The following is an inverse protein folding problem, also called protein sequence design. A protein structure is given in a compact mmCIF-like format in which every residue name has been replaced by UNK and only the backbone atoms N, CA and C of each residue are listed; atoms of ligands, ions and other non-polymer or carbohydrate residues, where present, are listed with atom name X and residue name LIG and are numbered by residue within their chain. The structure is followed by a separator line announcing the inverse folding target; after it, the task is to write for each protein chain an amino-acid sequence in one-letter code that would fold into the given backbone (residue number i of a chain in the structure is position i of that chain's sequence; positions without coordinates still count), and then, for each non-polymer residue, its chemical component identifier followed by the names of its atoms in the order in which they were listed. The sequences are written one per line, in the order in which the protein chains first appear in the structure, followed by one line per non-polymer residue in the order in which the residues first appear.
data_IF_756981054559
#
_entry.id   IF_756981054559
#
_cell.length_a   1.000
_cell.length_b   1.000
_cell.length_c   1.000
_cell.angle_alpha   90.00
_cell.angle_beta   90.00
_cell.angle_gamma   90.00
#
_symmetry.space_group_name_H-M   'P 1'
#
loop_
_entity.id
_entity.type
_entity.pdbx_description
1 polymer ?
#
# COMPACT_ATOMS: atom_id res chain seq x y z
N UNK A 1 13.49 -8.78 25.53
CA UNK A 1 12.54 -8.05 24.39
C UNK A 1 11.28 -9.08 24.17
N UNK A 2 10.02 -8.96 23.75
CA UNK A 2 9.33 -9.61 23.45
C UNK A 2 9.42 -9.95 21.84
N UNK A 3 8.96 -11.06 20.94
CA UNK A 3 8.98 -11.12 19.13
C UNK A 3 8.20 -9.83 18.73
N UNK A 4 6.80 -9.35 19.18
CA UNK A 4 6.16 -8.50 19.10
C UNK A 4 6.93 -7.15 19.06
N UNK A 5 7.48 -6.92 20.07
CA UNK A 5 8.21 -5.78 20.28
C UNK A 5 9.52 -5.70 19.75
N UNK A 6 10.50 -6.43 19.27
CA UNK A 6 11.65 -6.62 17.98
C UNK A 6 10.99 -6.63 16.98
N UNK A 7 9.80 -7.02 16.11
CA UNK A 7 9.33 -6.88 14.90
C UNK A 7 8.82 -5.28 14.58
N UNK A 8 8.57 -4.73 16.12
CA UNK A 8 7.39 -3.52 15.58
C UNK A 8 8.98 -2.43 15.80
N UNK A 9 10.28 -3.12 16.37
CA UNK A 9 11.21 -1.67 16.04
C UNK A 9 12.17 -2.31 14.84
N UNK A 10 11.71 -3.33 14.14
CA UNK A 10 12.51 -3.91 13.09
C UNK A 10 11.69 -2.77 12.14
N UNK A 11 10.27 -2.42 12.21
CA UNK A 11 9.54 -1.84 11.17
C UNK A 11 9.64 -0.32 10.85
N UNK A 12 9.89 0.20 12.35
CA UNK A 12 10.29 1.63 11.94
C UNK A 12 11.07 2.19 11.11
N UNK A 13 11.00 2.65 10.73
CA UNK A 13 11.53 3.70 9.42
C UNK A 13 11.00 3.91 7.52
N UNK A 14 11.54 3.94 6.86
CA UNK A 14 11.06 4.19 5.57
C UNK A 14 11.40 2.72 4.54
N UNK A 15 10.22 2.33 3.89
CA UNK A 15 10.70 0.52 3.15
C UNK A 15 10.15 1.87 1.81
N UNK A 16 11.09 0.96 0.77
CA UNK A 16 10.55 1.12 -0.63
C UNK A 16 10.11 0.23 -1.31
N UNK A 17 8.83 0.69 -1.53
CA UNK A 17 8.25 -0.59 -2.74
C UNK A 17 8.97 -1.05 -3.71
N UNK A 18 8.95 -2.34 -3.96
CA UNK A 18 9.47 -3.16 -5.31
C UNK A 18 8.56 -3.29 -6.04
N UNK A 19 7.59 -4.04 -5.66
CA UNK A 19 6.64 -5.07 -6.21
C UNK A 19 5.29 -4.42 -5.31
N UNK A 20 4.28 -4.67 -6.60
CA UNK A 20 2.68 -4.87 -5.88
C UNK A 20 2.10 -6.35 -6.71
N UNK A 21 1.88 -6.85 -6.35
CA UNK A 21 1.17 -7.79 -7.02
C UNK A 21 -0.06 -8.80 -6.52
N UNK A 22 -1.07 -8.90 -7.46
CA UNK A 22 -2.05 -9.42 -7.31
C UNK A 22 -1.93 -11.31 -7.96
N UNK A 23 -2.69 -11.57 -6.71
CA UNK A 23 -2.70 -13.49 -7.17
C UNK A 23 -4.08 -13.90 -7.08
N UNK A 24 -4.77 -14.29 -7.97
CA UNK A 24 -6.03 -15.10 -8.30
C UNK A 24 -6.16 -16.18 -7.72
N UNK A 25 -7.74 -16.49 -7.48
CA UNK A 25 -7.70 -18.25 -7.27
C UNK A 25 -7.12 -19.34 -8.17
N UNK A 26 -7.36 -18.77 -9.49
CA UNK A 26 -6.87 -19.34 -10.81
C UNK A 26 -5.63 -19.82 -10.61
N UNK A 27 -4.78 -18.97 -10.25
CA UNK A 27 -3.10 -18.97 -9.88
C UNK A 27 -2.33 -17.63 -11.43
N UNK A 28 -3.80 -16.96 -11.65
CA UNK A 28 -3.20 -15.72 -12.19
C UNK A 28 -2.73 -14.76 -11.88
N UNK A 29 -1.75 -13.89 -12.06
CA UNK A 29 -0.91 -13.01 -11.69
C UNK A 29 -0.98 -12.08 -12.31
N UNK A 30 -1.54 -10.56 -11.16
CA UNK A 30 -1.29 -8.95 -12.22
C UNK A 30 -0.59 -8.13 -11.35
N UNK A 31 -0.20 -7.57 -11.81
CA UNK A 31 0.43 -6.14 -11.33
C UNK A 31 -0.13 -4.36 -11.72
N UNK A 32 -1.09 -4.45 -11.10
CA UNK A 32 -1.72 -3.53 -10.76
C UNK A 32 -0.96 -1.77 -11.71
N UNK A 33 0.15 -1.55 -10.94
CA UNK A 33 0.88 -0.66 -11.32
C UNK A 33 2.04 -1.04 -12.30
N UNK A 34 2.43 -2.08 -12.82
CA UNK A 34 3.36 -2.48 -13.57
C UNK A 34 4.23 -3.18 -12.84
N UNK A 35 5.85 -3.39 -13.81
CA UNK A 35 6.73 -4.17 -13.15
C UNK A 35 7.58 -3.21 -12.18
N UNK A 36 7.44 -2.24 -12.08
CA UNK A 36 8.70 -0.96 -11.34
C UNK A 36 7.73 -0.07 -10.56
N UNK A 37 6.54 -0.72 -9.59
CA UNK A 37 5.93 0.77 -8.86
C UNK A 37 7.23 1.43 -8.27
N UNK A 38 6.76 2.89 -8.00
CA UNK A 38 7.40 3.61 -7.34
C UNK A 38 6.70 3.80 -5.77
N UNK A 39 7.19 3.83 -4.77
CA UNK A 39 6.55 4.24 -3.43
C UNK A 39 7.15 4.16 -2.35
N UNK A 40 6.58 4.53 -1.27
CA UNK A 40 6.89 4.09 0.15
C UNK A 40 5.97 3.61 0.95
N UNK A 41 6.58 3.18 1.92
CA UNK A 41 5.73 3.05 3.43
C UNK A 41 6.14 3.66 4.45
N UNK A 42 5.92 4.22 5.41
CA UNK A 42 6.79 4.95 6.63
C UNK A 42 5.86 4.31 7.57
N UNK A 43 6.81 4.10 8.59
CA UNK A 43 6.01 3.75 10.04
C UNK A 43 7.13 4.75 11.11
N UNK A 44 6.25 5.29 11.97
CA UNK A 44 7.19 5.85 13.16
C UNK A 44 7.25 4.72 14.54
N UNK A 45 7.73 5.30 15.35
CA UNK A 45 7.63 4.70 16.57
C UNK A 45 6.78 5.14 17.23
N UNK A 46 6.03 6.07 17.20
CA UNK A 46 5.10 6.49 18.03
C UNK A 46 3.24 6.83 17.73
N UNK A 47 3.88 5.43 16.21
CA UNK A 47 2.60 4.38 15.95
C UNK A 47 1.80 5.25 14.69
N UNK A 48 2.13 6.59 14.25
CA UNK A 48 1.88 6.63 12.87
C UNK A 48 2.54 5.37 11.59
N UNK A 49 1.60 6.20 10.44
CA UNK A 49 2.03 5.26 9.41
C UNK A 49 1.73 6.10 7.78
N UNK A 50 2.08 5.84 7.03
CA UNK A 50 1.99 6.24 5.69
C UNK A 50 2.33 5.48 4.35
N UNK A 51 1.73 5.54 3.35
CA UNK A 51 2.03 4.60 2.35
C UNK A 51 1.53 5.26 0.92
N UNK A 52 2.61 5.76 0.27
CA UNK A 52 2.07 5.86 -1.23
C UNK A 52 3.16 5.19 -2.17
N UNK A 53 2.02 4.25 -3.06
CA UNK A 53 2.18 3.84 -4.26
C UNK A 53 2.12 3.90 -5.56
N UNK A 54 2.84 4.22 -6.56
CA UNK A 54 2.36 4.96 -7.60
C UNK A 54 2.85 4.16 -9.38
N UNK A 55 2.15 4.05 -10.10
CA UNK A 55 2.62 3.38 -11.00
C UNK A 55 3.96 3.99 -11.68
N UNK A 56 4.99 3.46 -12.69
CA UNK A 56 5.80 4.07 -12.93
C UNK A 56 5.46 4.53 -14.41
N UNK A 57 6.40 5.87 -14.54
CA UNK A 57 6.06 6.55 -15.83
C UNK A 57 4.73 7.40 -16.28
N UNK A 58 4.08 7.55 -15.11
CA UNK A 58 3.60 8.54 -14.76
C UNK A 58 3.67 10.42 -15.57
N UNK A 59 2.19 10.57 -16.73
CA UNK A 59 2.53 12.00 -17.25
C UNK A 59 2.16 13.19 -16.27
N UNK A 60 2.68 14.06 -16.55
CA UNK A 60 2.64 15.57 -16.09
C UNK A 60 1.63 15.97 -16.78
N UNK A 61 0.49 16.65 -15.92
CA UNK A 61 -0.66 17.52 -16.36
C UNK A 61 0.15 18.50 -17.38
N UNK A 62 -0.54 18.54 -18.77
CA UNK A 62 -0.47 19.35 -19.54
C UNK A 62 -0.39 20.80 -19.28
N UNK A 63 -1.64 21.19 -18.37
CA UNK A 63 -1.36 22.55 -17.25
C UNK A 63 -0.82 22.47 -16.24
N UNK A 64 -0.65 23.64 -15.76
CA UNK A 64 0.24 24.21 -14.45
C UNK A 64 -0.24 23.81 -13.39
N UNK A 65 -1.64 24.21 -13.33
CA UNK A 65 -2.63 23.82 -12.00
C UNK A 65 -2.96 22.86 -12.59
N UNK A 66 -3.46 21.92 -11.40
CA UNK A 66 -3.58 20.34 -11.53
C UNK A 66 -5.43 20.52 -11.42
N UNK A 67 -6.25 21.63 -11.31
CA UNK A 67 -7.45 22.07 -11.16
C UNK A 67 -7.58 22.64 -12.52
N UNK A 68 -6.78 22.52 -13.78
CA UNK A 68 -7.43 22.71 -14.95
C UNK A 68 -6.89 22.01 -15.97
N UNK A 69 -6.51 20.48 -15.14
CA UNK A 69 -6.09 19.13 -15.86
C UNK A 69 -7.39 18.75 -16.24
N UNK A 70 -7.67 18.31 -17.81
CA UNK A 70 -8.96 17.33 -18.42
C UNK A 70 -9.27 16.89 -17.49
N UNK A 71 -10.47 16.10 -17.62
CA UNK A 71 -11.13 15.19 -16.79
C UNK A 71 -10.49 13.79 -16.69
N UNK A 72 -10.14 13.43 -18.18
CA UNK A 72 -9.43 12.07 -18.72
C UNK A 72 -8.19 12.03 -17.89
N UNK A 73 -7.26 12.84 -17.74
CA UNK A 73 -6.08 13.31 -17.13
C UNK A 73 -5.72 13.15 -15.93
N UNK A 74 -7.04 14.05 -14.81
CA UNK A 74 -7.30 13.60 -13.77
C UNK A 74 -7.76 12.35 -13.39
N UNK A 75 -8.55 11.73 -14.10
CA UNK A 75 -8.93 10.67 -14.06
C UNK A 75 -7.97 9.14 -14.42
N UNK A 76 -6.88 9.94 -15.17
CA UNK A 76 -5.44 8.63 -15.51
C UNK A 76 -4.51 9.00 -14.08
N UNK A 77 -4.61 9.77 -13.59
CA UNK A 77 -3.52 10.10 -12.84
C UNK A 77 -3.83 9.39 -11.10
N UNK A 78 -5.99 9.64 -11.00
CA UNK A 78 -6.00 8.71 -9.69
C UNK A 78 -5.80 7.14 -9.76
N UNK A 79 -5.80 6.75 -11.06
CA UNK A 79 -5.99 5.09 -11.24
C UNK A 79 -4.80 4.81 -11.21
N UNK A 80 -3.83 5.81 -11.49
CA UNK A 80 -2.49 5.42 -11.38
C UNK A 80 -1.72 5.59 -9.91
N UNK A 81 -2.05 5.91 -8.81
CA UNK A 81 -1.54 6.38 -7.64
C UNK A 81 -2.66 5.71 -6.45
N UNK A 82 -1.54 5.24 -5.60
CA UNK A 82 -3.02 4.76 -4.04
C UNK A 82 -1.88 5.17 -2.92
N UNK A 83 -3.06 6.32 -2.41
CA UNK A 83 -2.17 6.81 -0.87
C UNK A 83 -3.14 6.59 0.15
N UNK A 84 -2.59 6.08 1.50
CA UNK A 84 -3.66 6.60 2.68
C UNK A 84 -2.52 6.68 4.27
N UNK A 85 -3.12 6.91 5.09
CA UNK A 85 -1.99 7.13 5.76
C UNK A 85 -3.08 7.60 7.33
N UNK A 86 -2.19 7.07 8.68
CA UNK A 86 -3.08 7.00 9.62
C UNK A 86 -2.07 6.43 10.85
N UNK A 87 -2.92 5.15 11.47
CA UNK A 87 -1.79 4.54 12.52
C UNK A 87 -2.01 3.33 12.33
N UNK A 88 -0.60 2.52 13.38
CA UNK A 88 -0.23 1.15 12.65
C UNK A 88 -0.09 0.67 14.32
N UNK A 89 -0.44 -0.39 13.84
CA UNK A 89 0.15 -1.56 15.65
C UNK A 89 0.31 -2.71 14.89
N UNK A 90 0.93 -3.79 15.90
CA UNK A 90 0.92 -4.93 15.35
C UNK A 90 0.00 -5.93 16.07
N UNK A 91 -0.36 -7.40 15.56
CA UNK A 91 -1.25 -7.73 16.63
C UNK A 91 -1.21 -9.71 16.29
N UNK A 92 -0.84 -10.17 16.55
CA UNK A 92 -0.47 -11.81 16.43
C UNK A 92 0.13 -11.71 14.65
N UNK A 93 1.64 -11.31 14.62
CA UNK A 93 2.09 -11.30 13.31
C UNK A 93 1.40 -10.43 12.05
N UNK A 94 0.47 -9.74 11.98
CA UNK A 94 0.02 -8.96 11.61
C UNK A 94 0.17 -7.80 12.16
N UNK A 95 -0.23 -6.92 11.16
CA UNK A 95 -0.07 -5.07 10.82
C UNK A 95 -1.46 -4.96 10.51
N UNK A 96 -1.66 -3.54 11.53
CA UNK A 96 -3.19 -3.48 11.14
C UNK A 96 -2.65 -1.77 11.11
N UNK A 97 -3.42 -1.14 9.75
CA UNK A 97 -3.20 0.06 9.41
C UNK A 97 -4.46 0.83 9.61
N UNK A 98 -5.19 1.49 10.42
CA UNK A 98 -6.04 2.38 10.66
C UNK A 98 -5.93 3.82 10.06
N UNK A 99 -6.95 3.87 8.90
CA UNK A 99 -6.73 4.79 7.86
C UNK A 99 -7.75 5.86 7.95
N UNK A 100 -6.86 6.53 8.59
CA UNK A 100 -7.66 8.69 9.11
C UNK A 100 -7.51 9.47 7.82
N UNK A 101 -6.93 9.43 6.60
CA UNK A 101 -6.69 9.74 5.44
C UNK A 101 -6.72 8.89 4.16
N UNK A 102 -6.92 9.19 3.02
CA UNK A 102 -6.45 8.43 2.53
C UNK A 102 -7.23 8.74 0.22
N UNK A 103 -6.29 8.58 -0.40
CA UNK A 103 -6.83 9.04 -1.82
C UNK A 103 -8.55 8.44 -2.15
N UNK A 104 -8.55 7.21 -1.56
CA UNK A 104 -10.25 6.69 -2.20
C UNK A 104 -10.33 6.70 -0.94
N UNK A 105 -11.29 7.78 -0.60
CA UNK A 105 -12.05 8.19 0.05
C UNK A 105 -12.99 7.18 1.41
N UNK A 106 -12.95 6.24 0.18
CA UNK A 106 -14.16 5.06 1.40
C UNK A 106 -13.43 4.49 2.39
N UNK A 107 -12.36 4.57 2.10
CA UNK A 107 -11.19 3.74 2.82
C UNK A 107 -10.91 4.32 4.26
N UNK A 108 -11.06 5.67 4.64
CA UNK A 108 -11.22 6.48 5.70
C UNK A 108 -12.16 6.34 6.71
N UNK A 109 -11.46 5.77 8.02
CA UNK A 109 -12.16 5.14 8.90
C UNK A 109 -11.87 3.62 8.86
N UNK A 110 -11.63 3.16 7.82
CA UNK A 110 -11.71 1.33 7.71
C UNK A 110 -9.73 1.46 8.49
N UNK A 111 -9.83 -0.12 9.27
CA UNK A 111 -8.84 -0.99 9.02
C UNK A 111 -8.35 -1.87 8.48
N UNK A 112 -6.91 -1.86 7.81
CA UNK A 112 -6.38 -2.02 6.69
C UNK A 112 -5.52 -3.22 7.53
N UNK A 113 -5.52 -4.62 7.14
CA UNK A 113 -5.13 -5.88 7.72
C UNK A 113 -4.00 -6.48 7.37
N UNK A 114 -2.59 -6.42 7.15
CA UNK A 114 -1.69 -7.42 6.17
C UNK A 114 -1.12 -8.32 7.24
N UNK A 115 -0.74 -9.36 6.30
CA UNK A 115 0.46 -10.28 6.90
C UNK A 115 1.45 -10.00 6.74
N UNK A 116 2.34 -9.98 8.31
CA UNK A 116 3.64 -9.56 8.06
C UNK A 116 4.86 -10.36 7.76
N UNK A 117 5.97 -10.56 6.93
CA UNK A 117 6.77 -11.26 6.75
C UNK A 117 8.01 -9.93 6.62
N UNK A 118 9.17 -10.34 7.36
CA UNK A 118 9.79 -9.66 7.83
C UNK A 118 11.20 -10.92 7.43
N UNK A 119 12.35 -10.55 5.94
CA UNK A 119 13.12 -11.86 5.96
C UNK A 119 14.47 -10.92 5.92
N UNK A 120 15.71 -10.22 6.90
CA UNK A 120 16.56 -9.17 6.44
C UNK A 120 16.07 -7.97 6.35
N UNK A 121 16.60 -7.55 4.98
CA UNK A 121 15.99 -6.05 4.68
C UNK A 121 14.35 -6.28 3.88
N UNK A 122 14.00 -7.23 3.88
CA UNK A 122 13.01 -7.51 2.61
C UNK A 122 11.25 -7.31 4.09
N UNK A 123 10.68 -6.95 3.62
CA UNK A 123 9.35 -6.87 4.16
C UNK A 123 8.35 -6.97 3.13
N UNK A 124 7.07 -8.08 3.25
CA UNK A 124 6.46 -8.49 2.39
C UNK A 124 5.18 -7.82 2.94
N UNK A 125 4.40 -7.45 2.82
CA UNK A 125 2.97 -7.16 3.53
C UNK A 125 1.97 -7.86 2.47
N UNK A 126 1.54 -8.82 2.93
CA UNK A 126 0.01 -9.72 2.19
C UNK A 126 -1.46 -9.67 2.76
N UNK A 127 -2.39 -9.68 1.69
CA UNK A 127 -3.45 -9.21 2.61
C UNK A 127 -4.72 -10.12 1.31
N UNK A 128 -5.56 -11.05 2.17
CA UNK A 128 -6.61 -11.61 1.14
C UNK A 128 -7.67 -11.15 0.96
N UNK A 129 -8.47 -10.79 -0.10
CA UNK A 129 -9.48 -10.28 -0.36
C UNK A 129 -10.48 -11.12 -1.19
N UNK A 130 -11.63 -10.95 -0.74
CA UNK A 130 -12.82 -11.75 -1.16
C UNK A 130 -13.68 -10.76 -1.91
N UNK A 131 -13.78 -11.74 -3.05
CA UNK A 131 -14.33 -10.94 -4.49
C UNK A 131 -15.51 -11.69 -4.81
N UNK A 132 -16.18 -11.54 -5.72
CA UNK A 132 -17.80 -11.95 -6.08
C UNK A 132 -16.92 -13.28 -7.20
N UNK A 133 -15.62 -13.23 -7.58
CA UNK A 133 -15.21 -14.48 -8.43
C UNK A 133 -14.12 -15.20 -7.67
N UNK A 134 -14.45 -15.32 -6.58
CA UNK A 134 -13.25 -16.10 -5.21
C UNK A 134 -12.32 -15.09 -4.49
N UNK A 135 -11.56 -15.68 -4.10
CA UNK A 135 -10.34 -15.02 -2.84
C UNK A 135 -9.08 -14.05 -4.26
N UNK A 136 -8.58 -13.35 -3.58
CA UNK A 136 -7.05 -12.65 -4.09
C UNK A 136 -6.47 -12.47 -3.29
N UNK A 137 -4.81 -12.70 -3.67
CA UNK A 137 -4.36 -12.35 -2.32
C UNK A 137 -3.20 -10.68 -2.82
N UNK A 138 -3.16 -10.05 -1.85
CA UNK A 138 -2.07 -8.72 -2.35
C UNK A 138 -0.98 -9.45 -1.81
N UNK A 139 0.26 -8.92 -2.42
CA UNK A 139 1.07 -9.00 -1.87
C UNK A 139 2.24 -7.58 -2.39
N UNK A 140 2.78 -7.08 -1.22
CA UNK A 140 3.59 -5.72 -1.28
C UNK A 140 4.71 -6.06 -1.22
N UNK A 141 5.96 -5.65 -1.64
CA UNK A 141 7.33 -5.99 -0.98
C UNK A 141 8.24 -4.82 -1.52
#
# INVERSE_FOLDING_TARGET
MSAKKKLAAALVGAWICHRWSIRYADGQVTRPFGLRPHGFILYTADGFMSATIMAAGRKAFRAKNPRDASEAERAHAFAGYFSYAGRWRLSRGRIEHEVLAALNPGLVGTSQWREVRLEGSRLTLAAVEKTATGLRRHEIE
#
